data_IF_053721714967
#
_entry.id   IF_053721714967
#
_cell.length_a   1.000
_cell.length_b   1.000
_cell.length_c   1.000
_cell.angle_alpha   90.00
_cell.angle_beta   90.00
_cell.angle_gamma   90.00
#
_symmetry.space_group_name_H-M   'P 1'
#
loop_
_entity.id
_entity.type
_entity.pdbx_description
1 polymer ?
#
# COMPACT_ATOMS: atom_id res chain seq x y z
N UNK A 1 36.26 41.46 -6.93
CA UNK A 1 36.58 41.54 -5.07
C UNK A 1 35.47 39.90 -4.35
N UNK A 2 36.55 39.26 -4.01
CA UNK A 2 35.80 37.89 -3.50
C UNK A 2 35.34 38.24 -1.83
N UNK A 3 34.48 36.78 -1.12
CA UNK A 3 34.84 36.73 -0.08
C UNK A 3 33.89 35.12 -0.13
N UNK A 4 34.90 34.41 -0.47
CA UNK A 4 34.35 33.00 -0.09
C UNK A 4 33.87 32.80 1.80
N UNK A 5 32.77 32.56 2.31
CA UNK A 5 32.52 32.34 3.78
C UNK A 5 32.58 30.16 2.83
N UNK A 6 33.47 30.24 3.98
CA UNK A 6 33.60 28.33 4.59
C UNK A 6 32.27 28.18 5.39
N UNK A 7 31.43 27.77 5.83
CA UNK A 7 30.90 27.28 6.77
C UNK A 7 30.83 25.80 7.30
N UNK A 8 31.58 25.56 8.38
CA UNK A 8 32.11 23.78 8.23
C UNK A 8 30.86 23.29 9.17
N UNK A 9 30.40 22.47 9.03
CA UNK A 9 29.62 21.41 9.61
C UNK A 9 29.66 20.92 10.80
N UNK A 10 29.78 20.49 11.74
CA UNK A 10 30.19 19.44 12.88
C UNK A 10 29.20 17.76 12.84
N UNK A 11 30.18 17.05 12.16
CA UNK A 11 29.36 15.82 11.74
C UNK A 11 29.57 14.70 14.04
N UNK A 12 28.57 14.92 13.85
CA UNK A 12 27.56 14.31 15.41
C UNK A 12 28.09 12.74 15.38
N UNK A 13 28.79 12.27 15.49
CA UNK A 13 28.68 10.72 15.69
C UNK A 13 28.02 10.13 16.75
N UNK A 14 26.70 10.07 16.26
CA UNK A 14 25.91 9.10 17.68
C UNK A 14 26.18 7.58 17.22
N UNK A 15 27.13 7.02 18.48
CA UNK A 15 27.46 5.66 18.51
C UNK A 15 26.14 5.26 19.14
N UNK A 16 25.16 4.32 18.72
CA UNK A 16 24.12 3.73 19.18
C UNK A 16 25.20 2.14 19.74
N UNK A 17 24.99 2.11 20.90
CA UNK A 17 25.45 0.99 21.81
C UNK A 17 24.42 -0.77 21.50
N UNK A 18 24.25 -1.55 21.00
CA UNK A 18 23.68 -2.65 20.73
C UNK A 18 24.26 -3.70 21.76
N UNK A 19 23.49 -3.78 22.93
CA UNK A 19 23.98 -4.31 24.03
C UNK A 19 22.60 -5.29 24.11
N UNK A 20 22.49 -6.46 23.77
CA UNK A 20 20.97 -7.40 24.02
C UNK A 20 21.35 -8.81 23.34
N UNK A 21 22.56 -9.64 24.08
CA UNK A 21 22.74 -10.86 23.07
C UNK A 21 21.90 -11.90 23.97
N UNK A 22 20.66 -12.17 23.82
CA UNK A 22 19.89 -13.30 25.16
C UNK A 22 20.00 -14.77 24.18
N UNK A 23 20.93 -15.52 24.54
CA UNK A 23 20.69 -16.61 23.53
C UNK A 23 19.28 -17.69 23.34
N UNK A 24 18.89 -17.61 22.46
CA UNK A 24 17.92 -19.15 22.12
C UNK A 24 17.98 -19.52 20.97
N UNK A 25 18.55 -20.82 20.48
CA UNK A 25 18.90 -21.25 19.36
C UNK A 25 17.57 -22.06 19.02
N UNK A 26 16.51 -21.21 18.38
CA UNK A 26 15.68 -22.03 17.74
C UNK A 26 15.42 -21.60 16.22
N UNK A 27 15.13 -22.10 15.47
CA UNK A 27 15.19 -22.39 14.06
C UNK A 27 14.73 -21.78 13.46
N UNK A 28 15.67 -20.15 12.75
CA UNK A 28 15.51 -19.20 11.95
C UNK A 28 14.41 -19.70 11.29
N UNK A 29 13.06 -19.32 11.34
CA UNK A 29 12.64 -19.14 10.76
C UNK A 29 12.56 -17.73 9.59
N UNK A 30 13.20 -17.17 8.97
CA UNK A 30 13.23 -16.54 7.71
C UNK A 30 11.90 -15.32 7.14
N UNK A 31 11.03 -15.35 8.45
CA UNK A 31 9.78 -14.74 7.84
C UNK A 31 9.60 -13.20 8.59
N UNK A 32 9.06 -12.20 8.43
CA UNK A 32 8.70 -11.29 9.56
C UNK A 32 7.76 -11.49 10.23
N UNK A 33 7.75 -11.38 11.43
CA UNK A 33 6.80 -11.94 12.41
C UNK A 33 5.34 -11.41 12.46
N UNK A 34 4.29 -11.90 12.62
CA UNK A 34 2.83 -11.54 12.69
C UNK A 34 2.64 -10.15 13.04
N UNK A 35 3.29 -9.44 13.67
CA UNK A 35 3.16 -8.30 14.27
C UNK A 35 3.80 -7.02 13.22
N UNK A 36 4.92 -7.25 12.70
CA UNK A 36 5.48 -6.61 11.93
C UNK A 36 5.32 -6.53 10.64
N UNK A 37 4.45 -7.59 10.40
CA UNK A 37 3.90 -8.01 9.10
C UNK A 37 2.82 -7.68 8.61
N UNK A 38 1.79 -7.11 9.58
CA UNK A 38 0.78 -7.01 10.15
C UNK A 38 0.98 -4.92 10.41
N UNK A 39 1.32 -4.75 10.83
CA UNK A 39 2.01 -3.19 10.93
C UNK A 39 2.46 -2.64 9.26
N UNK A 40 3.57 -3.25 8.73
CA UNK A 40 3.56 -2.70 7.50
C UNK A 40 2.64 -3.21 6.48
N UNK A 41 1.91 -4.51 6.22
CA UNK A 41 0.98 -4.34 5.52
C UNK A 41 -0.01 -3.06 5.46
N UNK A 42 -0.59 -2.85 6.76
CA UNK A 42 -1.76 -1.71 7.08
C UNK A 42 -1.37 -0.84 6.88
N UNK A 43 0.10 -0.06 7.36
CA UNK A 43 0.01 1.30 6.94
C UNK A 43 0.20 1.72 5.61
N UNK A 44 1.20 0.27 4.53
CA UNK A 44 0.88 0.80 3.29
C UNK A 44 -0.24 0.54 2.96
N UNK A 45 -0.98 0.19 2.99
CA UNK A 45 -2.50 0.11 2.42
C UNK A 45 -3.16 1.70 2.98
N UNK A 46 -3.31 1.78 4.10
CA UNK A 46 -3.88 3.24 4.61
C UNK A 46 -3.26 4.12 3.53
N UNK A 47 -1.54 4.18 3.34
CA UNK A 47 -0.99 5.46 2.68
C UNK A 47 -1.66 5.04 1.04
N UNK A 48 -1.78 4.27 0.89
CA UNK A 48 -2.13 3.65 -0.83
C UNK A 48 -3.88 3.91 -1.00
N UNK A 49 -5.01 3.31 0.17
CA UNK A 49 -6.04 3.98 -0.12
C UNK A 49 -5.98 5.67 -0.04
N UNK A 50 -5.52 6.23 0.59
CA UNK A 50 -5.86 7.80 0.87
C UNK A 50 -5.26 8.27 -0.70
N UNK A 51 -4.40 7.47 -0.89
CA UNK A 51 -3.94 8.13 -2.50
C UNK A 51 -5.05 8.25 -3.49
N UNK A 52 -5.80 6.65 -3.15
CA UNK A 52 -6.80 6.77 -4.21
C UNK A 52 -7.90 7.73 -3.96
N UNK A 53 -7.97 7.69 -2.67
CA UNK A 53 -9.64 8.87 -2.19
C UNK A 53 -8.84 10.24 -2.74
N UNK A 54 -7.73 10.89 -2.74
CA UNK A 54 -7.19 12.12 -2.85
C UNK A 54 -6.92 11.83 -4.51
N UNK A 55 -6.55 10.89 -5.10
CA UNK A 55 -6.78 11.57 -6.72
C UNK A 55 -8.52 11.24 -6.90
N UNK A 56 -9.20 10.81 -6.69
CA UNK A 56 -10.50 11.00 -6.88
C UNK A 56 -11.46 11.84 -6.66
N UNK A 57 -11.12 12.27 -5.39
CA UNK A 57 -11.52 13.77 -5.36
C UNK A 57 -10.75 14.62 -6.07
N UNK A 58 -9.28 15.02 -6.45
CA UNK A 58 -8.83 15.84 -7.66
C UNK A 58 -9.67 15.86 -9.13
N UNK A 59 -9.97 14.52 -9.41
CA UNK A 59 -11.02 14.62 -10.91
C UNK A 59 -11.74 15.33 -10.75
N UNK A 60 -12.62 15.38 -9.06
CA UNK A 60 -14.12 15.93 -9.09
C UNK A 60 -13.75 17.77 -9.34
N UNK A 61 -12.43 18.12 -8.84
CA UNK A 61 -12.06 19.30 -8.61
C UNK A 61 -11.76 19.96 -10.05
N UNK A 62 -11.20 18.67 -11.04
CA UNK A 62 -11.19 19.57 -12.42
C UNK A 62 -9.60 19.32 -12.76
N UNK A 63 -8.92 18.08 -12.14
CA UNK A 63 -8.17 17.52 -12.88
C UNK A 63 -8.12 16.61 -14.13
N UNK A 64 -7.28 16.50 -14.97
CA UNK A 64 -7.43 15.93 -15.92
C UNK A 64 -7.43 14.20 -15.53
N UNK A 65 -8.71 13.18 -16.10
CA UNK A 65 -8.52 12.03 -15.82
C UNK A 65 -6.94 11.30 -16.20
N UNK A 66 -6.15 11.37 -17.16
CA UNK A 66 -4.92 11.44 -17.38
C UNK A 66 -4.05 11.66 -16.26
N UNK A 67 -4.07 12.35 -15.59
CA UNK A 67 -3.36 12.92 -14.72
C UNK A 67 -3.62 11.97 -13.17
N UNK A 68 -4.66 11.97 -13.14
CA UNK A 68 -5.90 10.99 -11.96
C UNK A 68 -5.12 9.61 -12.07
N UNK A 69 -5.25 9.21 -13.40
CA UNK A 69 -4.77 7.75 -13.69
C UNK A 69 -3.16 7.52 -13.81
N UNK A 70 -2.59 8.63 -13.58
CA UNK A 70 -1.02 8.46 -13.82
C UNK A 70 -0.61 8.74 -11.80
N UNK A 71 -1.37 8.99 -11.13
CA UNK A 71 -1.04 9.27 -9.42
C UNK A 71 -1.54 7.53 -9.08
N UNK A 72 -2.93 7.24 -9.77
CA UNK A 72 -3.38 6.00 -8.89
C UNK A 72 -2.50 4.98 -9.42
N UNK A 73 -1.87 4.89 -10.82
CA UNK A 73 -0.69 4.12 -11.51
C UNK A 73 0.35 4.06 -10.40
N UNK A 74 0.91 5.00 -10.16
CA UNK A 74 2.12 5.14 -9.57
C UNK A 74 1.60 4.50 -7.79
N UNK A 75 0.82 5.02 -7.40
CA UNK A 75 0.69 4.18 -6.07
C UNK A 75 0.34 2.99 -6.10
N UNK A 76 -0.70 2.40 -6.88
CA UNK A 76 -0.79 1.09 -6.59
C UNK A 76 0.67 0.38 -7.07
N UNK A 77 1.50 0.23 -8.17
CA UNK A 77 2.55 0.01 -8.25
C UNK A 77 3.82 0.22 -7.19
N UNK A 78 3.64 1.23 -6.28
CA UNK A 78 4.68 1.33 -5.03
C UNK A 78 4.07 0.09 -3.97
N UNK A 79 2.60 0.09 -3.78
CA UNK A 79 2.06 -1.04 -2.99
C UNK A 79 1.75 -2.39 -2.92
N UNK A 80 1.75 -2.35 -4.52
CA UNK A 80 1.77 -4.02 -4.79
C UNK A 80 3.63 -4.38 -4.05
N UNK A 81 4.38 -3.49 -4.76
CA UNK A 81 5.81 -4.19 -4.12
C UNK A 81 6.19 -3.89 -2.79
N UNK A 82 4.97 -3.24 -1.78
CA UNK A 82 5.47 -3.21 -0.89
C UNK A 82 4.78 -4.66 -0.31
N UNK A 83 3.40 -5.02 -0.96
CA UNK A 83 3.36 -6.16 -0.66
C UNK A 83 4.26 -7.87 -0.96
N UNK A 84 4.98 -7.17 -2.07
CA UNK A 84 5.57 -7.99 -2.15
C UNK A 84 7.01 -8.18 -1.57
N UNK A 85 7.89 -7.15 -1.14
CA UNK A 85 8.90 -6.92 -0.27
C UNK A 85 8.57 -7.49 1.25
N UNK A 86 6.88 -7.51 1.90
CA UNK A 86 6.64 -8.09 3.17
C UNK A 86 7.11 -9.69 3.69
N UNK A 87 6.80 -10.25 2.19
CA UNK A 87 7.26 -11.66 2.26
C UNK A 87 5.76 -12.65 3.20
N UNK A 88 6.46 -13.90 3.19
CA UNK A 88 5.35 -14.77 4.33
C UNK A 88 5.28 -14.11 5.67
N UNK A 89 4.51 -13.37 6.58
CA UNK A 89 4.46 -13.45 7.81
C UNK A 89 5.11 -14.93 8.72
N UNK A 90 5.62 -14.69 9.64
CA UNK A 90 6.12 -16.31 10.38
C UNK A 90 4.83 -16.84 11.27
N UNK A 91 3.61 -17.52 10.60
CA UNK A 91 2.90 -17.85 10.98
C UNK A 91 2.65 -19.25 10.85
N UNK A 92 1.44 -20.30 11.24
CA UNK A 92 1.27 -21.35 10.43
C UNK A 92 0.62 -21.21 8.98
N UNK A 93 0.09 -20.14 8.86
CA UNK A 93 -0.86 -20.14 7.85
C UNK A 93 -0.22 -18.92 6.89
N UNK A 94 0.81 -18.82 7.14
CA UNK A 94 1.82 -17.76 6.42
C UNK A 94 2.18 -17.14 5.12
N UNK A 95 2.00 -18.89 4.89
CA UNK A 95 2.25 -18.98 3.09
C UNK A 95 0.92 -18.64 2.60
N UNK A 96 -0.17 -18.79 3.14
CA UNK A 96 -1.32 -18.20 2.82
C UNK A 96 -2.03 -17.37 2.82
N UNK A 97 -1.64 -16.52 3.83
CA UNK A 97 -1.44 -15.20 3.70
C UNK A 97 -0.53 -14.42 2.69
N UNK A 98 0.43 -14.75 2.35
CA UNK A 98 1.51 -14.46 1.21
C UNK A 98 0.76 -14.84 -0.14
N UNK A 99 0.05 -15.65 -0.36
CA UNK A 99 -0.58 -16.00 -0.98
C UNK A 99 -1.79 -14.80 -1.66
N UNK A 100 -2.46 -14.69 -0.58
CA UNK A 100 -3.74 -13.87 -0.20
C UNK A 100 -3.32 -12.24 -1.06
N UNK A 101 -2.26 -11.79 -1.00
CA UNK A 101 -2.15 -10.51 -0.46
C UNK A 101 -0.80 -10.32 -2.04
N UNK A 102 -0.31 -11.78 -2.38
CA UNK A 102 -0.15 -11.32 -3.76
C UNK A 102 -1.25 -11.43 -4.47
N UNK A 103 -2.50 -12.35 -4.45
CA UNK A 103 -3.54 -12.57 -5.46
C UNK A 103 -4.47 -10.78 -5.66
N UNK A 104 -4.18 -10.23 -4.16
CA UNK A 104 -4.54 -8.76 -4.39
C UNK A 104 -3.69 -8.00 -5.33
N UNK A 105 -2.29 -8.49 -4.98
CA UNK A 105 -1.31 -7.45 -6.40
C UNK A 105 -1.27 -7.40 -7.82
N UNK A 106 -2.15 -8.91 -7.60
CA UNK A 106 -2.35 -8.90 -9.25
C UNK A 106 -3.57 -8.54 -9.56
N UNK A 107 -4.61 -8.29 -8.73
CA UNK A 107 -5.95 -7.33 -8.83
C UNK A 107 -5.53 -6.56 -9.37
N UNK A 108 -5.11 -5.51 -8.48
CA UNK A 108 -4.56 -4.58 -8.66
C UNK A 108 -3.92 -3.93 -10.24
N UNK A 109 -3.04 -5.19 -10.52
CA UNK A 109 -2.00 -5.03 -11.59
C UNK A 109 -3.59 -4.95 -12.65
N UNK A 110 -4.21 -5.29 -13.10
CA UNK A 110 -5.41 -5.69 -13.57
C UNK A 110 -6.36 -4.58 -13.70
N UNK A 111 -6.11 -3.64 -12.62
CA UNK A 111 -6.91 -2.56 -12.64
C UNK A 111 -6.50 -1.00 -13.24
N UNK A 112 -5.16 -1.33 -12.95
CA UNK A 112 -3.95 -0.49 -13.25
C UNK A 112 -4.13 -0.69 -14.94
N UNK A 113 -3.89 -1.35 -15.54
CA UNK A 113 -4.28 -1.73 -16.57
C UNK A 113 -5.19 -1.29 -17.89
N UNK A 114 -6.65 -2.07 -17.25
CA UNK A 114 -7.33 -1.20 -17.47
C UNK A 114 -7.73 0.69 -17.48
N UNK A 115 -7.48 0.85 -16.47
CA UNK A 115 -7.24 2.55 -16.10
C UNK A 115 -6.49 2.84 -17.55
N UNK A 116 -5.57 2.48 -17.69
CA UNK A 116 -3.93 2.88 -18.84
C UNK A 116 -4.76 2.72 -20.26
N UNK A 117 -5.56 1.50 -20.37
CA UNK A 117 -6.40 1.23 -21.53
C UNK A 117 -7.46 2.50 -21.67
N UNK A 118 -8.23 2.45 -21.32
CA UNK A 118 -9.29 3.90 -20.68
C UNK A 118 -8.89 5.23 -21.15
N UNK A 119 -7.68 5.52 -20.52
CA UNK A 119 -6.61 6.54 -20.98
C UNK A 119 -6.05 6.83 -22.51
N UNK A 120 -6.10 6.20 -23.14
CA UNK A 120 -4.86 5.84 -24.45
C UNK A 120 -5.82 6.91 -25.34
N UNK A 121 -5.12 8.06 -25.10
CA UNK A 121 -5.19 9.47 -26.24
C UNK A 121 -5.70 9.07 -27.59
N UNK A 122 -4.91 7.95 -28.09
CA UNK A 122 -4.64 7.46 -29.53
C UNK A 122 -6.33 7.18 -30.07
N UNK A 123 -7.91 7.17 -28.87
CA UNK A 123 -8.81 6.67 -29.58
C UNK A 123 -9.78 7.95 -28.90
N UNK A 124 -10.19 8.03 -30.58
CA UNK A 124 -10.67 9.44 -31.02
C UNK A 124 -12.56 8.85 -30.12
N UNK A 125 -12.91 7.95 -29.92
CA UNK A 125 -14.01 7.50 -29.59
C UNK A 125 -14.31 7.22 -27.98
N UNK A 126 -13.12 7.90 -27.17
CA UNK A 126 -13.48 8.08 -25.80
C UNK A 126 -13.15 9.29 -25.61
N UNK A 127 -14.44 9.65 -24.40
CA UNK A 127 -14.77 10.83 -24.07
C UNK A 127 -13.89 11.24 -22.76
N UNK A 128 -13.57 12.46 -22.60
CA UNK A 128 -13.31 12.59 -21.33
C UNK A 128 -14.39 12.32 -19.95
N UNK A 129 -15.10 12.62 -20.08
CA UNK A 129 -16.91 11.99 -19.46
C UNK A 129 -16.30 10.03 -18.83
N UNK A 130 -16.32 9.46 -20.44
CA UNK A 130 -16.23 8.11 -20.52
C UNK A 130 -14.54 7.54 -19.24
N UNK A 131 -12.96 8.23 -19.72
CA UNK A 131 -12.36 7.93 -19.10
C UNK A 131 -12.44 8.46 -17.13
N UNK A 132 -13.06 9.41 -17.25
CA UNK A 132 -13.43 9.18 -15.48
C UNK A 132 -14.09 8.55 -15.38
N UNK A 133 -15.07 8.16 -15.59
CA UNK A 133 -16.06 7.13 -15.04
C UNK A 133 -14.93 5.94 -14.90
N UNK A 134 -14.36 5.62 -16.14
CA UNK A 134 -13.14 4.10 -15.75
C UNK A 134 -12.03 4.44 -14.50
N UNK A 135 -11.68 5.60 -13.99
CA UNK A 135 -11.02 5.92 -13.29
C UNK A 135 -11.68 5.89 -11.85
N UNK A 136 -12.75 6.40 -12.10
CA UNK A 136 -13.50 6.26 -10.61
C UNK A 136 -14.17 5.19 -10.34
N UNK A 137 -14.35 4.33 -11.66
CA UNK A 137 -15.00 2.59 -10.95
C UNK A 137 -13.80 2.00 -10.83
N UNK A 138 -12.93 2.08 -11.06
CA UNK A 138 -11.48 1.08 -10.85
C UNK A 138 -10.94 1.25 -9.51
N UNK A 139 -11.13 2.63 -9.14
CA UNK A 139 -10.88 3.26 -7.76
C UNK A 139 -11.61 2.89 -6.48
N UNK A 140 -12.86 2.79 -6.92
CA UNK A 140 -14.24 2.07 -5.85
C UNK A 140 -13.63 0.90 -6.04
N UNK A 141 -13.74 -0.09 -6.95
CA UNK A 141 -13.41 -1.97 -7.01
C UNK A 141 -11.95 -2.14 -6.41
N UNK A 142 -10.66 -1.17 -6.66
CA UNK A 142 -9.70 -1.49 -5.47
C UNK A 142 -10.08 -1.30 -4.26
N UNK A 143 -10.86 -0.39 -3.62
CA UNK A 143 -11.20 0.15 -2.47
C UNK A 143 -11.66 -1.03 -1.49
N UNK A 144 -13.07 -2.28 -2.52
CA UNK A 144 -13.19 -2.98 -2.77
C UNK A 144 -12.50 -4.36 -2.18
N UNK A 145 -11.69 -4.14 -2.97
CA UNK A 145 -10.77 -5.35 -2.52
C UNK A 145 -9.87 -5.61 -1.86
N UNK A 146 -9.15 -4.28 -1.26
CA UNK A 146 -8.43 -4.33 -0.63
C UNK A 146 -9.13 -4.57 0.99
N UNK A 147 -10.76 -3.64 1.21
CA UNK A 147 -11.37 -3.82 2.32
C UNK A 147 -11.57 -5.56 2.67
N UNK A 148 -11.96 -6.43 1.49
CA UNK A 148 -12.49 -7.89 1.30
C UNK A 148 -10.68 -8.50 1.75
N UNK A 149 -9.99 -8.11 1.16
CA UNK A 149 -8.50 -8.99 1.41
C UNK A 149 -7.99 -9.07 2.83
N UNK A 150 -8.06 -7.35 3.30
CA UNK A 150 -7.35 -7.39 4.49
C UNK A 150 -8.36 -8.04 5.51
N UNK A 151 -9.76 -8.48 5.80
CA UNK A 151 -10.64 -9.03 6.20
C UNK A 151 -10.54 -10.59 6.44
N UNK A 152 -9.87 -10.90 4.49
CA UNK A 152 -9.76 -12.66 4.51
C UNK A 152 -8.41 -12.78 5.33
N UNK A 153 -7.34 -12.18 5.08
CA UNK A 153 -5.73 -12.42 5.98
C UNK A 153 -6.23 -12.68 7.30
N UNK A 154 -7.13 -11.62 7.87
CA UNK A 154 -7.11 -11.76 9.59
C UNK A 154 -8.38 -12.99 10.04
N UNK A 155 -9.05 -13.68 8.64
CA UNK A 155 -9.57 -15.05 8.76
C UNK A 155 -8.74 -16.48 8.46
N UNK A 156 -8.36 -15.81 7.69
CA UNK A 156 -7.26 -17.51 7.03
C UNK A 156 -6.40 -17.73 8.04
N UNK A 157 -5.64 -16.72 8.46
CA UNK A 157 -4.71 -17.07 9.61
C UNK A 157 -5.14 -16.16 10.76
N UNK A 158 -5.21 -17.22 12.00
CA UNK A 158 -5.73 -16.71 13.28
C UNK A 158 -4.84 -15.76 14.08
N UNK A 159 -3.06 -15.63 13.57
CA UNK A 159 -2.18 -15.41 14.61
C UNK A 159 -2.37 -13.97 14.23
N UNK A 160 -1.86 -14.42 12.48
CA UNK A 160 -1.86 -12.89 11.71
C UNK A 160 -3.37 -12.03 11.47
N UNK A 161 -4.59 -12.29 12.27
CA UNK A 161 -5.49 -11.75 12.48
C UNK A 161 -5.85 -11.13 14.11
N UNK A 162 -4.79 -11.84 15.16
CA UNK A 162 -4.95 -11.42 16.07
C UNK A 162 -3.82 -9.60 16.74
N UNK A 163 -2.60 -10.30 15.65
CA UNK A 163 -2.06 -8.93 15.36
C UNK A 163 -2.49 -8.24 14.36
N UNK A 164 -3.34 -7.97 14.02
CA UNK A 164 -3.79 -7.20 12.93
C UNK A 164 -4.68 -6.46 13.71
N UNK A 165 -5.23 -6.96 14.40
CA UNK A 165 -6.77 -6.58 15.66
C UNK A 165 -5.65 -5.34 16.38
N UNK A 166 -4.33 -6.17 17.03
CA UNK A 166 -3.69 -5.25 17.88
C UNK A 166 -2.87 -4.03 17.40
N UNK A 167 -2.95 -3.95 15.94
CA UNK A 167 -1.87 -2.95 15.33
C UNK A 167 -3.02 -1.73 15.22
N UNK A 168 -2.01 -0.68 15.58
CA UNK A 168 -2.64 0.76 15.36
C UNK A 168 -2.60 1.35 13.91
N UNK A 169 -1.88 0.87 13.15
CA UNK A 169 -1.84 0.65 11.50
C UNK A 169 -3.50 0.31 10.88
N UNK A 170 -3.43 -0.93 11.23
CA UNK A 170 -4.74 -1.93 10.71
C UNK A 170 -6.18 -1.10 11.30
N UNK A 171 -6.03 -0.59 12.49
CA UNK A 171 -6.99 1.04 12.94
C UNK A 171 -7.29 1.61 12.37
N UNK A 172 -6.08 2.45 11.65
CA UNK A 172 -6.13 3.47 10.61
C UNK A 172 -6.58 3.17 9.61
N UNK A 173 -5.91 2.20 9.04
CA UNK A 173 -6.92 1.68 7.91
C UNK A 173 -8.18 1.18 7.40
N UNK A 174 -8.87 0.56 9.01
CA UNK A 174 -9.87 0.25 9.15
C UNK A 174 -10.96 2.02 8.64
N UNK A 175 -10.15 2.45 9.42
CA UNK A 175 -10.76 4.67 9.87
C UNK A 175 -11.00 4.71 8.22
N UNK A 176 -9.75 4.60 7.77
CA UNK A 176 -9.90 5.40 6.08
C UNK A 176 -10.49 4.31 5.01
N UNK A 177 -10.78 3.39 5.41
CA UNK A 177 -12.05 2.44 4.48
C UNK A 177 -13.37 2.86 4.84
N UNK A 178 -13.39 3.15 5.53
CA UNK A 178 -14.65 3.07 6.39
C UNK A 178 -15.36 4.86 5.43
N UNK A 179 -13.90 5.62 5.86
CA UNK A 179 -14.67 6.74 4.97
C UNK A 179 -14.93 7.11 3.19
N UNK A 180 -14.34 5.95 2.62
CA UNK A 180 -14.69 5.82 1.42
C UNK A 180 -15.95 4.49 1.24
N UNK A 181 -16.75 4.55 2.01
CA UNK A 181 -18.11 3.97 1.81
C UNK A 181 -19.40 4.91 2.39
N UNK A 182 -18.87 6.47 2.39
CA UNK A 182 -20.09 7.01 2.97
C UNK A 182 -19.52 8.49 1.18
#
# INVERSE_FOLDING_TARGET
MARLLLSAAPVVAAAALLAGCGGGSDSSSSGTSAADWASGYCKDATAWVTSLEDARASVKTGTTPGDAAQTVTDQTNSFIQSIDGLGAPDTPDGSTSQTTAKSLASTLSGRVARISTAIDTNNPDVTVAQQTAVVQQQIAASLTDIKTTTAKLGQDDAELGTAMKASSECTSLDAALAKTSA
#
